data_IF_105122225833
#
_entry.id   IF_105122225833
#
_cell.length_a   1.000
_cell.length_b   1.000
_cell.length_c   1.000
_cell.angle_alpha   90.00
_cell.angle_beta   90.00
_cell.angle_gamma   90.00
#
_symmetry.space_group_name_H-M   'P 1'
#
loop_
_entity.id
_entity.type
_entity.pdbx_description
1 polymer ?
#
# COMPACT_ATOMS: atom_id res chain seq x y z
N UNK A 1 4.40 -14.81 -2.67
CA UNK A 1 4.72 -14.09 -3.21
C UNK A 1 4.92 -13.04 -2.07
N UNK A 2 5.38 -11.84 -2.09
CA UNK A 2 6.10 -10.94 -0.81
C UNK A 2 5.19 -9.42 -0.95
N UNK A 3 4.25 -9.30 0.38
CA UNK A 3 3.79 -8.24 -0.08
C UNK A 3 4.56 -7.43 1.33
N UNK A 4 4.20 -6.00 1.37
CA UNK A 4 4.50 -4.60 2.28
C UNK A 4 2.93 -4.39 2.60
N UNK A 5 2.30 -3.97 4.15
CA UNK A 5 1.47 -3.46 4.46
C UNK A 5 1.88 -2.25 5.40
N UNK A 6 1.82 -0.76 4.57
CA UNK A 6 2.09 -0.16 4.96
C UNK A 6 0.42 0.20 6.22
N UNK A 7 0.90 -0.04 7.63
CA UNK A 7 0.05 0.20 9.06
C UNK A 7 0.46 1.44 9.90
N UNK A 8 1.34 2.07 9.74
CA UNK A 8 2.21 2.90 10.79
C UNK A 8 0.85 4.54 10.93
N UNK A 9 0.00 4.30 9.55
CA UNK A 9 -0.43 6.07 10.17
C UNK A 9 -1.22 5.61 11.64
N UNK A 10 -1.37 7.21 11.78
CA UNK A 10 -2.12 7.62 13.14
C UNK A 10 -3.34 7.66 12.93
N UNK A 11 -4.06 8.02 11.88
CA UNK A 11 -5.31 8.19 11.57
C UNK A 11 -6.03 9.43 12.48
N UNK A 12 -5.43 10.08 12.00
CA UNK A 12 -5.32 11.69 12.95
C UNK A 12 -7.34 11.70 12.75
N UNK A 13 -7.58 12.22 11.32
CA UNK A 13 -9.16 12.58 11.10
C UNK A 13 -9.98 11.51 11.94
N UNK A 14 -10.21 10.38 11.74
CA UNK A 14 -10.66 9.26 12.43
C UNK A 14 -11.36 9.35 13.82
N UNK A 15 -9.62 9.95 14.87
CA UNK A 15 -9.75 9.70 16.24
C UNK A 15 -11.66 10.13 16.97
N UNK A 16 -12.02 10.94 16.33
CA UNK A 16 -13.39 11.08 16.97
C UNK A 16 -14.42 9.90 16.78
N UNK A 17 -14.20 8.98 15.65
CA UNK A 17 -14.96 8.27 15.98
C UNK A 17 -14.35 6.66 16.13
N UNK A 18 -13.04 6.63 15.83
CA UNK A 18 -12.09 5.33 16.15
C UNK A 18 -11.08 5.32 17.48
N UNK A 19 -11.52 6.45 18.43
CA UNK A 19 -11.54 6.81 19.85
C UNK A 19 -9.64 6.08 19.74
N UNK A 20 -8.87 5.10 20.45
CA UNK A 20 -7.76 4.65 20.44
C UNK A 20 -7.37 3.86 19.40
N UNK A 21 -8.08 3.32 18.58
CA UNK A 21 -7.81 2.10 17.81
C UNK A 21 -6.98 2.37 16.62
N UNK A 22 -5.91 1.90 16.24
CA UNK A 22 -5.17 2.45 14.76
C UNK A 22 -6.07 1.76 13.67
N UNK A 23 -5.76 2.87 13.02
CA UNK A 23 -6.55 2.99 11.28
C UNK A 23 -6.67 1.62 10.79
N UNK A 24 -5.93 0.66 10.53
CA UNK A 24 -6.25 -0.99 10.21
C UNK A 24 -6.87 -1.59 11.56
N UNK A 25 -7.53 -1.45 12.14
CA UNK A 25 -8.32 -1.72 13.04
C UNK A 25 -9.53 -1.65 13.50
N UNK A 26 -9.49 -0.22 12.35
CA UNK A 26 -11.15 0.34 12.25
C UNK A 26 -12.18 -0.96 11.72
N UNK A 27 -13.28 -1.09 12.47
CA UNK A 27 -14.07 -2.28 11.77
C UNK A 27 -15.15 -1.86 10.68
N UNK A 28 -15.00 -2.31 9.44
CA UNK A 28 -16.07 -2.42 8.45
C UNK A 28 -16.78 -3.42 8.64
N UNK A 29 -18.31 -3.00 8.45
CA UNK A 29 -19.07 -4.07 8.48
C UNK A 29 -18.82 -4.87 10.02
N UNK A 30 -18.40 -4.64 11.36
CA UNK A 30 -17.84 -5.83 12.07
C UNK A 30 -16.52 -6.40 12.10
N UNK A 31 -16.14 -6.48 10.87
CA UNK A 31 -14.73 -6.96 10.67
C UNK A 31 -13.07 -5.96 10.29
N UNK A 32 -12.66 -5.92 11.21
CA UNK A 32 -11.28 -5.10 11.40
C UNK A 32 -10.69 -4.89 9.62
N UNK A 33 -10.80 -3.92 8.76
CA UNK A 33 -9.66 -3.58 7.49
C UNK A 33 -9.11 -4.37 7.21
N UNK A 34 -7.82 -4.80 8.59
CA UNK A 34 -6.29 -5.36 8.24
C UNK A 34 -7.08 -6.62 8.56
N UNK A 35 -8.21 -6.98 8.51
CA UNK A 35 -8.55 -8.66 8.65
C UNK A 35 -9.04 -8.69 6.99
N UNK A 36 -9.24 -7.73 6.58
CA UNK A 36 -9.94 -8.38 5.38
C UNK A 36 -8.86 -8.57 4.15
N UNK A 37 -7.84 -7.11 4.35
CA UNK A 37 -6.79 -7.09 3.54
C UNK A 37 -5.77 -8.79 3.78
N UNK A 38 -5.34 -8.65 4.84
CA UNK A 38 -4.79 -10.35 4.98
C UNK A 38 -5.03 -11.38 4.65
N UNK A 39 -6.57 -11.42 4.63
CA UNK A 39 -7.21 -12.60 3.85
C UNK A 39 -7.25 -12.01 2.06
N UNK A 40 -7.53 -10.64 1.82
CA UNK A 40 -6.94 -10.63 0.65
C UNK A 40 -5.85 -10.74 -0.12
N UNK A 41 -4.86 -10.54 0.65
CA UNK A 41 -3.58 -10.79 0.49
C UNK A 41 -3.87 -12.61 0.00
N UNK A 42 -3.60 -12.89 0.65
CA UNK A 42 -3.56 -14.56 1.32
C UNK A 42 -4.55 -14.54 -0.43
N UNK A 43 -5.55 -14.82 -0.25
CA UNK A 43 -6.44 -15.63 -1.81
C UNK A 43 -5.73 -14.79 -3.10
N UNK A 44 -5.09 -13.90 -2.85
CA UNK A 44 -3.98 -13.57 -4.42
C UNK A 44 -2.66 -14.43 -3.82
N UNK A 45 -2.50 -14.88 -3.33
CA UNK A 45 -0.50 -15.66 -3.32
C UNK A 45 -0.04 -14.48 -2.77
N UNK A 46 -0.12 -13.85 -1.61
CA UNK A 46 0.96 -13.02 -1.42
C UNK A 46 1.09 -13.32 0.44
N UNK A 47 1.30 -14.56 0.68
CA UNK A 47 1.75 -15.57 1.45
C UNK A 47 2.69 -14.43 3.08
N UNK A 48 3.71 -14.09 2.48
CA UNK A 48 4.80 -13.60 3.35
C UNK A 48 4.63 -11.95 3.27
N UNK A 49 4.04 -11.44 4.16
CA UNK A 49 3.98 -10.33 4.57
C UNK A 49 4.50 -9.56 5.75
N UNK A 50 4.81 -8.60 5.67
CA UNK A 50 6.07 -7.27 6.44
C UNK A 50 4.92 -6.24 6.87
N UNK A 51 4.17 -6.09 8.08
CA UNK A 51 4.16 -4.92 7.77
C UNK A 51 4.31 -3.50 8.93
N UNK A 52 4.79 -2.36 8.15
CA UNK A 52 5.50 -1.52 8.95
C UNK A 52 4.44 -1.14 9.96
N UNK A 53 4.69 -0.83 10.87
CA UNK A 53 3.76 -0.19 12.25
C UNK A 53 4.58 0.90 13.08
N UNK A 54 3.66 1.93 13.16
CA UNK A 54 4.00 3.59 14.23
C UNK A 54 3.28 3.59 15.23
N UNK A 55 2.08 3.81 14.96
CA UNK A 55 1.07 3.98 16.12
C UNK A 55 0.49 2.69 16.43
N UNK A 56 0.53 2.13 17.95
CA UNK A 56 0.13 1.45 18.62
C UNK A 56 0.40 -0.29 18.08
N UNK A 57 1.70 -0.57 18.08
CA UNK A 57 1.96 -1.40 16.72
C UNK A 57 1.74 -3.02 17.85
N UNK A 58 1.31 -2.92 19.13
CA UNK A 58 0.94 -3.74 20.46
C UNK A 58 -0.35 -4.41 20.02
N UNK A 59 -1.13 -3.34 19.94
CA UNK A 59 -2.85 -3.67 19.37
C UNK A 59 -2.62 -4.49 18.02
N UNK A 60 -1.82 -4.29 17.14
CA UNK A 60 -1.87 -4.97 16.06
C UNK A 60 -1.29 -6.20 16.33
N UNK A 61 -0.24 -6.15 17.22
CA UNK A 61 0.54 -7.25 16.75
C UNK A 61 0.19 -8.57 17.62
N UNK A 62 -0.76 -8.04 18.96
CA UNK A 62 -1.69 -8.58 19.67
C UNK A 62 -3.27 -9.66 18.99
N UNK A 63 -3.28 -8.33 18.08
CA UNK A 63 -4.51 -9.46 17.04
C UNK A 63 -3.86 -9.93 16.00
N UNK A 64 -3.31 -9.74 15.49
CA UNK A 64 -2.64 -10.54 14.09
C UNK A 64 -1.87 -11.95 14.42
N UNK A 65 -1.02 -11.28 15.40
CA UNK A 65 0.07 -12.11 15.73
C UNK A 65 1.06 -12.34 14.70
N UNK A 66 1.52 -14.46 14.54
CA UNK A 66 2.49 -13.77 13.63
C UNK A 66 1.70 -14.14 11.98
N UNK A 67 0.52 -14.48 11.86
CA UNK A 67 -0.24 -14.13 10.70
C UNK A 67 -0.90 -16.15 10.17
N UNK A 68 -0.49 -16.80 11.06
CA UNK A 68 -1.20 -17.62 11.08
C UNK A 68 -2.46 -18.57 10.66
N UNK A 69 -3.46 -17.72 11.73
CA UNK A 69 -4.49 -17.63 11.71
C UNK A 69 -5.30 -16.82 10.46
N UNK A 70 -4.23 -16.18 9.34
CA UNK A 70 -5.22 -15.50 8.74
C UNK A 70 -4.18 -16.46 7.00
N UNK A 71 -3.41 -17.52 7.64
CA UNK A 71 -3.08 -18.42 6.36
C UNK A 71 -1.75 -17.50 5.56
N UNK A 72 -1.26 -16.48 6.47
CA UNK A 72 -0.21 -15.63 5.73
C UNK A 72 1.48 -15.80 7.27
N UNK A 73 2.70 -15.52 6.75
CA UNK A 73 3.32 -15.07 7.57
C UNK A 73 3.47 -13.91 7.75
N UNK A 74 3.51 -13.15 8.86
CA UNK A 74 3.09 -11.71 9.51
C UNK A 74 4.84 -11.56 9.89
N UNK A 75 5.18 -10.27 9.20
CA UNK A 75 6.40 -10.21 9.98
C UNK A 75 6.32 -8.56 10.22
N UNK A 76 6.60 -7.65 11.62
CA UNK A 76 6.33 -6.38 11.75
C UNK A 76 7.56 -6.01 11.39
N UNK A 77 7.72 -4.33 11.22
CA UNK A 77 8.24 -3.21 11.29
C UNK A 77 7.86 -2.48 11.83
N UNK A 78 8.32 -2.09 13.26
CA UNK A 78 8.30 -0.77 14.19
C UNK A 78 9.42 0.23 13.73
N UNK A 79 8.23 1.47 13.46
CA UNK A 79 8.89 2.62 13.62
C UNK A 79 9.02 3.53 14.20
N UNK A 80 10.03 4.32 14.76
CA UNK A 80 9.89 5.02 16.34
C UNK A 80 9.21 6.29 15.76
N UNK A 81 9.87 6.94 14.54
CA UNK A 81 9.20 7.96 14.07
C UNK A 81 8.55 7.57 12.51
N UNK A 82 7.36 8.57 12.09
CA UNK A 82 7.17 8.28 10.89
C UNK A 82 8.27 8.44 9.84
N UNK A 83 8.31 7.29 8.87
CA UNK A 83 9.39 7.97 7.60
C UNK A 83 8.32 8.13 6.48
N UNK A 84 7.25 8.07 6.42
CA UNK A 84 6.66 8.11 4.99
C UNK A 84 6.54 6.99 4.29
N UNK A 85 5.61 6.61 3.73
CA UNK A 85 5.69 5.41 2.17
C UNK A 85 6.79 5.00 2.22
N UNK A 86 7.72 5.94 0.99
CA UNK A 86 8.55 5.52 0.98
C UNK A 86 10.54 5.16 1.79
N UNK A 87 10.25 5.80 2.99
CA UNK A 87 10.74 5.42 4.30
C UNK A 87 10.37 3.92 4.73
N UNK A 88 9.55 3.69 5.22
CA UNK A 88 8.51 2.32 5.33
C UNK A 88 8.90 1.22 4.53
N UNK A 89 8.99 1.57 3.53
CA UNK A 89 9.58 0.53 2.20
C UNK A 89 10.86 -0.15 2.57
N UNK A 90 11.39 0.92 2.12
CA UNK A 90 12.94 1.03 2.36
C UNK A 90 13.04 0.57 3.57
N UNK A 91 13.06 0.42 4.79
CA UNK A 91 12.66 0.00 6.03
C UNK A 91 13.19 -1.20 5.93
N UNK A 92 11.83 -1.77 4.92
CA UNK A 92 11.72 -3.65 4.80
C UNK A 92 12.95 -3.82 3.84
N UNK A 93 13.93 -3.36 3.51
CA UNK A 93 14.62 -3.95 2.46
C UNK A 93 15.55 -5.33 2.67
N UNK A 94 15.78 -5.76 3.58
CA UNK A 94 16.16 -6.96 4.41
C UNK A 94 14.84 -8.26 4.03
N UNK A 95 13.31 -7.90 4.38
CA UNK A 95 12.37 -8.65 4.05
C UNK A 95 11.98 -9.30 2.18
N UNK A 96 12.23 -8.11 1.30
CA UNK A 96 12.20 -8.12 -0.25
C UNK A 96 13.21 -8.63 -0.76
N UNK A 97 14.49 -8.43 -0.49
CA UNK A 97 15.54 -8.47 -1.13
C UNK A 97 15.70 -7.84 -2.46
N UNK A 98 15.85 -9.29 -3.21
CA UNK A 98 15.96 -8.85 -4.84
C UNK A 98 14.33 -9.17 -5.72
N UNK A 99 13.46 -9.45 -4.62
CA UNK A 99 12.11 -10.18 -5.22
C UNK A 99 11.26 -8.70 -5.26
N UNK A 100 10.32 -8.84 -6.55
CA UNK A 100 9.35 -8.06 -6.54
C UNK A 100 8.62 -8.38 -5.31
N UNK A 101 7.45 -7.26 -5.11
CA UNK A 101 7.13 -7.30 -4.27
C UNK A 101 5.67 -6.17 -4.39
N UNK A 102 4.62 -6.53 -3.57
CA UNK A 102 3.08 -5.61 -3.46
C UNK A 102 3.33 -4.43 -2.50
N UNK A 103 3.23 -3.40 -2.20
CA UNK A 103 3.02 -2.32 -1.72
C UNK A 103 1.39 -2.20 -1.44
N UNK A 104 0.68 -2.09 -0.27
CA UNK A 104 -0.69 -1.90 -0.02
C UNK A 104 -0.52 -1.44 1.29
N UNK A 105 -1.39 -0.18 0.77
CA UNK A 105 -2.23 0.74 2.38
C UNK A 105 -3.15 0.05 4.01
N UNK A 106 -2.39 -0.38 4.50
CA UNK A 106 -3.34 -1.06 5.66
C UNK A 106 -4.90 -0.22 6.26
N UNK A 107 -5.31 0.45 5.12
CA UNK A 107 -6.19 1.00 5.82
C UNK A 107 -7.47 1.19 4.45
N UNK A 108 -6.71 0.80 3.40
CA UNK A 108 -7.23 0.27 2.22
C UNK A 108 -8.42 -0.79 2.16
N UNK A 109 -9.52 -0.66 2.13
CA UNK A 109 -11.15 -1.08 1.89
C UNK A 109 -11.28 -1.72 0.38
N UNK A 110 -10.26 -2.66 -0.16
CA UNK A 110 -10.59 -2.95 -1.51
C UNK A 110 -10.41 -4.34 -1.94
N UNK A 111 -11.14 -4.56 -3.52
CA UNK A 111 -11.43 -5.97 -4.14
C UNK A 111 -10.57 -6.13 -4.93
N UNK A 112 -9.53 -5.65 -5.22
CA UNK A 112 -8.37 -5.21 -6.47
C UNK A 112 -8.53 -7.21 -6.39
N UNK A 113 -8.00 -7.37 -7.79
CA UNK A 113 -7.63 -8.65 -8.47
C UNK A 113 -5.73 -8.16 -8.15
N UNK A 114 -5.33 -8.60 -7.23
CA UNK A 114 -3.65 -8.35 -6.43
C UNK A 114 -2.83 -8.59 -7.58
N UNK A 115 -3.07 -10.29 -7.96
CA UNK A 115 -2.73 -11.23 -8.96
C UNK A 115 -1.96 -10.85 -10.45
N UNK A 116 -3.78 -10.06 -10.58
CA UNK A 116 -3.73 -9.62 -12.55
C UNK A 116 -2.75 -8.62 -11.88
N UNK A 117 -2.82 -7.58 -10.89
CA UNK A 117 -1.22 -6.42 -10.92
C UNK A 117 -0.02 -7.13 -11.09
N UNK A 118 0.12 -8.00 -10.56
CA UNK A 118 1.55 -8.32 -10.13
C UNK A 118 1.78 -9.49 -11.73
N UNK A 119 1.10 -10.01 -11.78
CA UNK A 119 1.17 -10.47 -13.46
C UNK A 119 1.88 -9.61 -14.36
N UNK A 120 0.62 -8.13 -14.13
CA UNK A 120 1.22 -7.31 -15.30
C UNK A 120 2.25 -6.26 -15.30
N UNK A 121 2.98 -6.23 -13.62
CA UNK A 121 4.42 -5.93 -13.38
C UNK A 121 5.44 -6.64 -14.21
N UNK A 122 5.08 -7.81 -13.38
CA UNK A 122 5.97 -9.01 -14.24
C UNK A 122 6.32 -9.11 -15.94
N UNK A 123 5.37 -8.80 -16.61
CA UNK A 123 5.11 -8.48 -18.10
C UNK A 123 5.50 -7.32 -18.51
N UNK A 124 5.30 -6.19 -17.96
CA UNK A 124 5.75 -4.93 -18.11
C UNK A 124 6.89 -4.76 -18.36
N UNK A 125 7.86 -5.07 -17.39
CA UNK A 125 9.53 -5.03 -17.50
C UNK A 125 9.67 -3.91 -16.48
N UNK A 126 8.52 -2.65 -16.07
CA UNK A 126 8.11 -2.20 -15.06
C UNK A 126 9.32 -1.84 -14.28
N UNK A 127 10.08 -0.50 -13.27
CA UNK A 127 10.23 -0.40 -12.12
C UNK A 127 9.17 -0.42 -11.34
N UNK A 128 8.10 -0.26 -11.50
CA UNK A 128 7.14 0.20 -10.38
C UNK A 128 5.72 0.29 -11.39
N UNK A 129 5.08 -0.87 -10.99
CA UNK A 129 3.35 -0.49 -11.20
C UNK A 129 2.61 0.05 -10.50
N UNK A 130 1.26 0.75 -10.74
CA UNK A 130 0.58 1.43 -9.91
C UNK A 130 -0.91 0.85 -10.27
N UNK A 131 -1.69 0.53 -9.58
CA UNK A 131 -3.12 0.39 -9.75
C UNK A 131 -3.64 1.67 -9.55
N UNK A 132 -4.77 1.85 -10.44
CA UNK A 132 -5.59 2.95 -10.60
C UNK A 132 -6.60 2.70 -10.77
N UNK A 133 -7.90 4.01 -9.83
CA UNK A 133 -9.29 3.65 -9.66
C UNK A 133 -10.20 5.01 -10.39
N UNK A 134 -10.79 4.77 -11.46
CA UNK A 134 -11.56 6.31 -11.66
C UNK A 134 -12.49 6.65 -10.25
N UNK A 135 -12.10 8.19 -10.08
CA UNK A 135 -13.23 8.42 -9.44
C UNK A 135 -13.93 9.60 -9.63
N UNK A 136 -15.20 9.90 -9.63
CA UNK A 136 -15.99 11.02 -9.81
C UNK A 136 -15.16 12.09 -9.35
N UNK A 137 -15.27 12.53 -7.94
CA UNK A 137 -14.14 13.49 -7.10
C UNK A 137 -12.86 13.73 -7.43
N UNK A 138 -12.11 13.05 -8.14
CA UNK A 138 -10.64 13.77 -7.65
C UNK A 138 -9.68 14.31 -7.79
N UNK A 139 -10.27 15.60 -6.62
CA UNK A 139 -9.63 16.56 -6.53
C UNK A 139 -9.08 16.23 -5.02
N UNK A 140 -9.71 15.37 -4.57
CA UNK A 140 -9.76 14.65 -2.82
C UNK A 140 -8.34 13.64 -2.71
N UNK A 141 -8.02 13.83 -3.83
CA UNK A 141 -6.82 12.57 -4.23
C UNK A 141 -5.53 12.67 -5.22
N UNK A 142 -4.67 12.14 -5.20
CA UNK A 142 -2.95 12.02 -6.11
C UNK A 142 -4.13 12.10 -7.26
N UNK A 143 -3.33 12.73 -8.38
CA UNK A 143 -3.73 12.60 -9.78
C UNK A 143 -2.31 11.73 -10.84
N UNK A 144 -3.06 10.67 -11.80
CA UNK A 144 -1.85 10.44 -12.47
C UNK A 144 -2.17 10.31 -13.45
N UNK A 145 -1.49 11.43 -14.32
CA UNK A 145 -1.32 11.51 -15.85
C UNK A 145 -0.61 10.04 -16.30
N UNK A 146 -1.24 9.66 -17.38
CA UNK A 146 -0.05 8.37 -18.13
C UNK A 146 -0.54 8.96 -19.37
N UNK A 147 0.67 8.45 -20.80
CA UNK A 147 0.35 8.49 -21.65
C UNK A 147 -0.80 7.54 -22.18
N UNK A 148 -0.52 7.26 -23.80
CA UNK A 148 -1.40 6.54 -24.90
C UNK A 148 -0.98 4.66 -24.20
N UNK A 149 0.10 4.93 -23.86
CA UNK A 149 0.95 3.28 -23.64
C UNK A 149 0.28 3.07 -22.27
N UNK A 150 0.15 4.02 -21.45
CA UNK A 150 -0.05 3.56 -19.86
C UNK A 150 1.08 3.81 -19.06
N UNK A 151 2.61 4.31 -19.59
CA UNK A 151 3.39 4.89 -18.54
C UNK A 151 3.12 6.04 -17.85
N UNK A 152 3.17 6.24 -16.70
CA UNK A 152 2.71 7.20 -15.40
C UNK A 152 3.74 8.88 -15.87
N UNK A 153 3.53 9.67 -16.41
CA UNK A 153 4.06 10.63 -16.43
C UNK A 153 4.04 11.80 -15.27
N UNK A 154 3.40 12.00 -14.68
CA UNK A 154 2.55 12.81 -13.80
C UNK A 154 2.30 12.28 -12.96
N UNK A 155 2.14 12.87 -11.38
CA UNK A 155 1.75 12.85 -9.93
C UNK A 155 1.65 14.15 -9.72
N UNK A 156 -0.03 14.49 -9.46
CA UNK A 156 -0.41 15.72 -9.06
C UNK A 156 -1.04 15.09 -7.51
N UNK A 157 -0.69 15.63 -6.33
CA UNK A 157 -0.69 15.87 -5.36
C UNK A 157 -2.02 16.25 -4.63
N UNK A 158 -3.57 16.11 -4.70
CA UNK A 158 -4.40 17.27 -4.17
C UNK A 158 -4.58 18.29 -5.18
N UNK A 159 -4.55 18.05 -6.58
CA UNK A 159 -5.28 19.76 -7.26
C UNK A 159 -5.76 20.13 -7.08
N UNK A 160 -5.49 21.95 -6.90
CA UNK A 160 -6.63 23.23 -6.34
C UNK A 160 -7.70 23.02 -7.67
N UNK A 161 -7.80 22.72 -8.84
CA UNK A 161 -8.55 22.90 -10.07
C UNK A 161 -8.41 21.66 -10.88
N UNK A 162 -9.72 21.32 -11.60
CA UNK A 162 -9.53 19.92 -12.61
C UNK A 162 -8.81 20.26 -14.03
N UNK A 163 -7.82 19.40 -13.90
CA UNK A 163 -7.43 19.44 -15.29
C UNK A 163 -8.24 18.57 -16.00
N UNK A 164 -8.31 19.15 -17.44
CA UNK A 164 -8.84 18.63 -18.37
C UNK A 164 -8.19 16.83 -18.62
N UNK A 165 -8.61 15.59 -18.32
CA UNK A 165 -8.17 14.18 -18.86
C UNK A 165 -8.37 13.18 -17.31
N UNK A 166 -8.57 12.11 -18.00
CA UNK A 166 -9.26 11.24 -16.82
C UNK A 166 -7.99 11.26 -15.75
N UNK A 167 -8.56 11.50 -14.50
CA UNK A 167 -8.46 11.58 -13.38
C UNK A 167 -8.46 9.92 -13.08
N UNK A 168 -7.19 10.08 -12.06
CA UNK A 168 -7.24 8.64 -11.80
C UNK A 168 -7.02 8.61 -9.92
N UNK A 169 -7.43 8.27 -9.11
CA UNK A 169 -7.09 8.77 -7.64
C UNK A 169 -7.19 7.12 -7.24
N UNK A 170 -5.81 6.79 -5.96
CA UNK A 170 -5.56 5.64 -4.93
C UNK A 170 -4.18 4.51 -6.14
N UNK A 171 -3.18 4.72 -5.36
CA UNK A 171 -1.81 4.02 -5.76
C UNK A 171 -1.78 2.87 -4.92
N UNK A 172 -1.71 1.81 -5.89
CA UNK A 172 -1.14 0.41 -4.78
C UNK A 172 -0.29 0.30 -6.13
N UNK A 173 1.31 -0.04 -4.81
CA UNK A 173 2.60 -0.24 -5.56
C UNK A 173 2.93 -1.86 -5.28
N UNK A 174 2.92 -2.34 -7.31
CA UNK A 174 4.12 -3.34 -7.31
C UNK A 174 5.65 -2.48 -8.11
N UNK A 175 6.33 -2.86 -7.05
CA UNK A 175 7.64 -2.77 -7.44
C UNK A 175 8.85 -3.68 -7.56
N UNK A 176 9.75 -3.70 -8.23
CA UNK A 176 11.07 -4.55 -8.81
C UNK A 176 12.15 -4.09 -7.59
N UNK A 177 12.81 -4.83 -7.46
CA UNK A 177 13.89 -4.99 -6.22
C UNK A 177 14.69 -3.18 -6.19
N UNK A 178 14.97 -2.80 -5.26
CA UNK A 178 15.42 -1.25 -4.56
C UNK A 178 16.72 -0.63 -5.22
N UNK A 179 17.08 -1.05 -6.20
CA UNK A 179 18.40 -0.42 -6.88
C UNK A 179 17.77 1.17 -7.48
N UNK A 180 16.27 0.86 -7.81
CA UNK A 180 15.51 2.17 -8.20
C UNK A 180 15.51 3.84 -7.16
N UNK A 181 15.59 3.64 -6.02
CA UNK A 181 15.21 4.25 -4.77
C UNK A 181 16.45 4.62 -4.10
N UNK A 182 17.42 5.16 -5.06
CA UNK A 182 18.24 6.22 -4.97
C UNK A 182 18.06 7.60 -4.74
N UNK A 183 18.63 8.43 -3.79
CA UNK A 183 18.12 9.53 -3.26
C UNK A 183 17.83 10.68 -4.06
N UNK A 184 17.41 10.59 -5.36
CA UNK A 184 17.43 11.76 -5.94
C UNK A 184 16.00 11.14 -6.87
N UNK A 185 14.70 11.41 -6.08
CA UNK A 185 13.72 10.87 -7.13
C UNK A 185 13.02 10.40 -7.82
N UNK A 186 11.44 9.48 -7.69
CA UNK A 186 11.54 8.54 -8.70
C UNK A 186 11.85 9.19 -9.64
N UNK A 187 12.20 8.31 -10.85
CA UNK A 187 12.54 8.42 -12.21
C UNK A 187 11.75 7.11 -12.56
N UNK A 188 10.24 7.54 -13.48
CA UNK A 188 9.89 6.43 -14.27
C UNK A 188 10.22 6.24 -15.40
N UNK A 189 10.51 5.03 -15.91
CA UNK A 189 10.23 4.68 -17.29
C UNK A 189 9.69 4.20 -17.72
#
# INVERSE_FOLDING_TARGET
MKAILLAGGQGRRLRSITGKLPKPMVPLVGVPVLDRLLELLRRNGFTDVCATLCYRPDAIQEHCGDGSSYGVHLRYRIETEPRGTAGAVRACSDFYGRDDFLVISGDAACSFDLLQLYRQHQSSGAAVTVALFPDAEPLQYGLVLQDREGYVRHFIEKPVTTLTGTPVSWVYWAARSCQAWSASGLKFR
#
